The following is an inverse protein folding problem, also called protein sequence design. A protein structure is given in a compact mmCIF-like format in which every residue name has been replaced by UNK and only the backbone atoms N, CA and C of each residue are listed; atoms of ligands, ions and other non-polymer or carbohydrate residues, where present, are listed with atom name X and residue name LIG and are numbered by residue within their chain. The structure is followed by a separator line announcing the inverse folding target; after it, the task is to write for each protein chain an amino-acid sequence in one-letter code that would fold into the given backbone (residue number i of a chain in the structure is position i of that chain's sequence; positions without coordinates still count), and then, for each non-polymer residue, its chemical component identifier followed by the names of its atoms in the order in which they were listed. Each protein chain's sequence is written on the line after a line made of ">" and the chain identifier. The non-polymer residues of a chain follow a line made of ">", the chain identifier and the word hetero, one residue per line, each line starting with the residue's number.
data_IF_907111269311
#
_entry.id   IF_907111269311
#
_cell.length_a   1.000
_cell.length_b   1.000
_cell.length_c   1.000
_cell.angle_alpha   90.00
_cell.angle_beta   90.00
_cell.angle_gamma   90.00
#
_symmetry.space_group_name_H-M   'P 1'
#
loop_
_entity.id
_entity.type
_entity.pdbx_description
1 polymer ?
#
# COMPACT_ATOMS: atom_id res chain seq x y z
N UNK A 1 -31.19 -46.77 -16.76
CA UNK A 1 -30.19 -46.09 -15.46
C UNK A 1 -29.12 -46.24 -16.20
N UNK A 2 -29.17 -46.02 -17.49
CA UNK A 2 -27.48 -46.12 -18.17
C UNK A 2 -26.67 -44.86 -18.33
N UNK A 3 -27.39 -44.13 -17.80
CA UNK A 3 -26.81 -42.18 -17.96
C UNK A 3 -25.93 -41.94 -17.25
N UNK A 4 -25.81 -42.57 -15.83
CA UNK A 4 -25.15 -41.68 -14.70
C UNK A 4 -23.52 -42.14 -14.80
N UNK A 5 -23.03 -43.15 -15.24
CA UNK A 5 -21.40 -42.95 -15.18
C UNK A 5 -20.98 -42.05 -16.34
N UNK A 6 -21.00 -42.27 -17.82
CA UNK A 6 -20.61 -41.43 -18.47
C UNK A 6 -20.70 -39.52 -17.83
N UNK A 7 -21.56 -39.80 -17.78
CA UNK A 7 -21.90 -37.46 -16.85
C UNK A 7 -20.58 -37.80 -15.53
N UNK A 8 -20.72 -38.51 -14.85
CA UNK A 8 -19.81 -38.54 -13.76
C UNK A 8 -18.09 -38.69 -14.23
N UNK A 9 -18.20 -39.69 -15.17
CA UNK A 9 -16.76 -39.49 -15.73
C UNK A 9 -16.28 -38.30 -16.40
N UNK A 10 -17.46 -37.56 -17.35
CA UNK A 10 -17.12 -36.34 -17.81
C UNK A 10 -16.97 -35.09 -16.62
N UNK A 11 -17.50 -35.30 -15.79
CA UNK A 11 -17.10 -34.12 -14.38
C UNK A 11 -16.19 -34.05 -14.02
N UNK A 12 -15.84 -35.28 -13.61
CA UNK A 12 -14.36 -35.63 -12.85
C UNK A 12 -13.27 -35.16 -14.07
N UNK A 13 -13.01 -35.63 -15.19
CA UNK A 13 -12.40 -35.29 -16.14
C UNK A 13 -12.24 -33.75 -16.40
N UNK A 14 -13.63 -32.74 -16.36
CA UNK A 14 -13.55 -31.35 -16.12
C UNK A 14 -12.87 -30.82 -15.19
N UNK A 15 -13.29 -31.49 -14.00
CA UNK A 15 -12.82 -31.04 -13.10
C UNK A 15 -11.46 -31.34 -12.67
N UNK A 16 -10.66 -32.34 -12.95
CA UNK A 16 -9.14 -32.75 -13.21
C UNK A 16 -8.33 -31.71 -14.35
N UNK A 17 -9.30 -31.10 -14.92
CA UNK A 17 -8.62 -30.59 -15.62
C UNK A 17 -8.29 -29.17 -15.83
N UNK A 18 -9.37 -28.59 -14.88
CA UNK A 18 -9.71 -27.35 -14.47
C UNK A 18 -8.97 -26.60 -13.54
N UNK A 19 -8.75 -28.19 -12.23
CA UNK A 19 -7.72 -27.87 -11.01
C UNK A 19 -6.18 -28.20 -12.05
N UNK A 20 -5.96 -28.76 -12.88
CA UNK A 20 -4.25 -28.49 -12.91
C UNK A 20 -3.91 -27.24 -13.85
N UNK A 21 -5.43 -26.75 -14.26
CA UNK A 21 -4.93 -25.65 -15.28
C UNK A 21 -4.81 -24.44 -14.48
N UNK A 22 -5.60 -24.69 -13.33
CA UNK A 22 -5.77 -23.00 -12.42
C UNK A 22 -4.29 -23.99 -11.75
N UNK A 23 -4.03 -24.57 -11.29
CA UNK A 23 -2.70 -24.95 -10.74
C UNK A 23 -0.97 -25.00 -11.49
N UNK A 24 -1.43 -25.06 -12.48
CA UNK A 24 0.03 -24.64 -13.38
C UNK A 24 -0.67 -23.43 -13.68
N UNK A 25 -1.56 -21.99 -14.31
CA UNK A 25 -1.73 -20.99 -13.74
C UNK A 25 -1.17 -20.39 -12.52
N UNK A 26 -1.08 -20.57 -11.80
CA UNK A 26 -0.85 -20.66 -10.06
C UNK A 26 0.64 -20.32 -10.08
N UNK A 27 1.32 -21.67 -10.06
CA UNK A 27 2.61 -22.10 -10.43
C UNK A 27 3.22 -21.00 -11.09
N UNK A 28 2.63 -20.63 -11.82
CA UNK A 28 3.69 -19.92 -13.20
C UNK A 28 3.30 -18.11 -12.47
N UNK A 29 2.30 -17.97 -11.79
CA UNK A 29 2.44 -16.27 -11.53
C UNK A 29 3.25 -16.46 -10.29
N UNK A 30 3.28 -17.25 -8.96
CA UNK A 30 4.14 -17.10 -8.13
C UNK A 30 5.87 -17.88 -8.83
N UNK A 31 6.25 -18.52 -9.70
CA UNK A 31 7.31 -18.55 -10.51
C UNK A 31 7.76 -17.48 -11.23
N UNK A 32 6.69 -16.56 -11.96
CA UNK A 32 7.62 -15.59 -11.96
C UNK A 32 7.41 -14.14 -10.98
N UNK A 33 6.91 -14.46 -10.23
CA UNK A 33 7.29 -13.52 -9.01
C UNK A 33 8.29 -13.72 -8.11
N UNK A 34 8.77 -15.35 -8.10
CA UNK A 34 10.09 -15.91 -7.75
C UNK A 34 11.47 -15.46 -8.06
N UNK A 35 10.96 -15.49 -9.58
CA UNK A 35 12.36 -15.25 -10.35
C UNK A 35 12.48 -13.89 -10.28
N UNK A 36 11.65 -13.18 -10.32
CA UNK A 36 11.92 -11.26 -10.43
C UNK A 36 12.73 -10.99 -8.94
N UNK A 37 11.74 -11.65 -7.61
CA UNK A 37 12.35 -11.21 -6.38
C UNK A 37 14.48 -11.95 -6.54
N UNK A 38 14.18 -12.87 -7.01
CA UNK A 38 15.47 -13.71 -7.20
C UNK A 38 16.68 -12.84 -7.77
N UNK A 39 16.44 -12.33 -8.77
CA UNK A 39 16.98 -11.60 -9.90
C UNK A 39 16.92 -9.81 -9.04
N UNK A 40 16.04 -9.46 -8.79
CA UNK A 40 16.36 -8.50 -7.80
C UNK A 40 17.23 -8.28 -7.13
N UNK A 41 17.28 -9.95 -6.32
CA UNK A 41 18.27 -9.74 -4.86
C UNK A 41 19.94 -10.02 -5.46
N UNK A 42 20.17 -10.88 -6.43
CA UNK A 42 21.07 -11.00 -7.00
C UNK A 42 22.10 -9.59 -7.77
N UNK A 43 21.02 -8.97 -8.21
CA UNK A 43 21.50 -7.61 -8.71
C UNK A 43 21.23 -6.51 -7.60
N UNK A 44 20.95 -6.40 -7.01
CA UNK A 44 20.37 -5.34 -5.80
C UNK A 44 22.05 -5.57 -4.47
N UNK A 45 21.75 -6.85 -4.18
CA UNK A 45 22.45 -7.04 -2.94
C UNK A 45 24.47 -6.70 -2.93
N UNK A 46 24.46 -6.40 -4.45
CA UNK A 46 25.80 -6.47 -4.66
C UNK A 46 25.95 -4.87 -4.56
N UNK A 47 25.27 -3.82 -4.32
CA UNK A 47 25.71 -2.50 -4.33
C UNK A 47 24.84 -2.10 -2.92
N UNK A 48 24.25 -2.77 -2.30
CA UNK A 48 23.19 -2.81 -0.83
C UNK A 48 24.55 -2.66 -0.03
N UNK A 49 25.30 -1.40 0.40
CA UNK A 49 26.06 -1.62 1.37
C UNK A 49 26.10 -0.43 2.58
N UNK A 50 26.94 0.25 3.03
CA UNK A 50 26.77 0.79 4.31
C UNK A 50 27.21 2.37 3.97
N UNK A 51 27.78 2.39 2.98
CA UNK A 51 27.74 3.88 2.09
C UNK A 51 26.77 4.38 1.35
N UNK A 52 25.83 3.16 0.46
CA UNK A 52 24.80 3.26 0.31
C UNK A 52 23.06 3.92 1.01
N UNK A 53 23.59 3.41 2.06
CA UNK A 53 22.50 3.51 3.16
C UNK A 53 22.75 4.82 4.20
N UNK A 54 23.82 5.54 4.02
CA UNK A 54 24.20 6.66 4.78
C UNK A 54 24.79 8.20 3.71
N UNK A 55 25.40 7.55 2.50
CA UNK A 55 25.11 8.82 1.91
C UNK A 55 24.40 9.58 1.15
N UNK A 56 24.22 10.40 0.28
CA UNK A 56 23.80 11.34 -0.77
C UNK A 56 23.75 10.80 -2.64
N UNK A 57 22.77 11.14 -3.24
CA UNK A 57 23.23 10.71 -4.59
C UNK A 57 24.78 11.70 -4.76
N UNK A 58 25.35 10.70 -6.08
CA UNK A 58 26.49 11.79 -6.39
C UNK A 58 26.15 11.55 -7.75
N UNK A 59 26.59 12.82 -8.18
CA UNK A 59 27.00 13.29 -10.03
C UNK A 59 27.53 12.13 -10.31
N UNK A 60 27.28 12.13 -11.96
CA UNK A 60 27.82 11.48 -12.57
C UNK A 60 29.51 11.09 -12.74
N UNK A 61 30.38 9.87 -12.74
CA UNK A 61 31.78 10.15 -12.86
C UNK A 61 32.11 9.81 -11.95
N UNK A 62 31.63 10.24 -10.27
CA UNK A 62 32.07 10.19 -8.99
C UNK A 62 31.89 8.45 -8.42
N UNK A 63 32.87 8.03 -7.79
CA UNK A 63 32.69 6.90 -7.14
C UNK A 63 31.96 7.13 -6.12
N UNK A 64 31.16 5.67 -6.14
CA UNK A 64 30.47 6.11 -4.62
C UNK A 64 29.17 6.46 -4.87
N UNK A 65 28.56 6.99 -3.35
CA UNK A 65 27.36 7.51 -3.30
C UNK A 65 26.12 6.88 -2.95
N UNK A 66 25.00 7.41 -2.39
CA UNK A 66 23.94 6.70 -1.92
C UNK A 66 22.27 6.71 -1.76
N UNK A 67 21.88 6.34 -0.98
CA UNK A 67 20.37 6.93 -1.20
C UNK A 67 19.65 7.20 0.39
N UNK A 68 20.46 7.58 1.11
CA UNK A 68 20.13 7.74 2.24
C UNK A 68 19.39 8.80 2.43
N UNK A 69 19.23 10.13 1.81
CA UNK A 69 17.91 11.03 2.14
C UNK A 69 16.93 10.63 1.11
N UNK A 70 16.61 9.79 0.24
CA UNK A 70 15.87 8.95 -0.63
C UNK A 70 14.62 8.57 0.38
N UNK A 71 15.31 7.62 1.10
CA UNK A 71 14.53 6.76 2.41
C UNK A 71 14.55 7.85 3.06
N UNK A 72 15.11 8.61 3.87
CA UNK A 72 14.48 9.35 5.12
C UNK A 72 13.57 10.30 4.26
N UNK A 73 13.48 10.62 3.07
CA UNK A 73 12.06 11.25 2.28
C UNK A 73 10.77 10.25 2.10
N UNK A 74 10.96 9.08 1.89
CA UNK A 74 9.97 7.93 1.34
C UNK A 74 9.74 8.04 2.60
N UNK A 75 9.79 7.73 3.99
CA UNK A 75 9.58 7.86 5.17
C UNK A 75 8.60 8.63 5.71
N UNK A 76 9.27 9.90 5.77
CA UNK A 76 8.61 11.43 5.55
C UNK A 76 7.37 11.55 5.24
N UNK A 77 7.33 10.85 3.63
CA UNK A 77 6.24 11.20 2.56
C UNK A 77 5.04 9.97 3.30
N UNK A 78 5.36 8.82 3.37
CA UNK A 78 4.38 7.98 3.75
C UNK A 78 3.84 8.23 4.94
N UNK A 79 4.31 8.78 6.23
CA UNK A 79 4.31 9.22 7.11
C UNK A 79 3.25 10.33 7.67
N UNK A 80 3.07 11.24 6.21
CA UNK A 80 2.32 12.42 6.38
C UNK A 80 0.66 11.77 5.31
N UNK A 81 1.33 10.80 4.36
CA UNK A 81 0.53 9.76 3.71
C UNK A 81 -0.71 9.24 4.65
N UNK A 82 0.14 8.40 6.08
CA UNK A 82 -1.05 7.39 6.57
C UNK A 82 -1.28 8.47 8.03
N UNK A 83 -1.03 9.83 8.07
CA UNK A 83 -1.57 10.77 9.26
C UNK A 83 -2.44 11.42 8.57
N UNK A 84 -2.58 11.39 7.21
CA UNK A 84 -3.72 11.93 6.18
C UNK A 84 -4.86 10.94 6.19
N UNK A 85 -4.12 9.98 5.20
CA UNK A 85 -5.33 9.15 4.95
C UNK A 85 -5.98 7.55 6.13
N UNK A 86 -5.33 7.84 6.91
CA UNK A 86 -5.63 6.42 8.11
C UNK A 86 -7.12 7.00 8.79
N UNK A 87 -7.12 8.08 9.16
CA UNK A 87 -8.23 8.77 9.50
C UNK A 87 -9.57 8.86 8.91
N UNK A 88 -9.08 9.24 7.52
CA UNK A 88 -10.25 9.36 6.62
C UNK A 88 -10.52 8.49 6.07
N UNK A 89 -9.96 7.60 6.06
CA UNK A 89 -10.20 6.27 5.06
C UNK A 89 -10.66 4.99 5.80
N UNK A 90 -10.69 4.84 7.39
CA UNK A 90 -10.87 4.14 8.42
C UNK A 90 -12.44 4.77 8.41
N UNK A 91 -12.06 6.03 8.92
CA UNK A 91 -13.88 6.87 9.35
C UNK A 91 -15.11 7.10 8.62
N UNK A 92 -14.39 6.77 7.17
CA UNK A 92 -15.28 6.61 5.82
C UNK A 92 -15.95 5.29 6.23
N UNK A 93 -15.17 4.20 6.12
CA UNK A 93 -15.52 3.00 6.20
C UNK A 93 -16.31 2.24 7.03
N UNK A 94 -16.24 2.73 8.19
CA UNK A 94 -16.64 2.88 9.98
C UNK A 94 -18.20 3.56 9.21
N UNK A 95 -18.33 4.68 8.82
CA UNK A 95 -19.57 5.34 8.40
C UNK A 95 -20.47 4.38 7.79
N UNK A 96 -19.58 4.04 6.60
CA UNK A 96 -20.39 3.10 5.77
C UNK A 96 -20.79 1.54 6.41
N UNK A 97 -19.77 1.12 6.58
CA UNK A 97 -20.71 0.05 7.79
C UNK A 97 -21.94 0.50 8.62
N UNK A 98 -21.64 1.42 9.48
CA UNK A 98 -22.62 1.30 10.40
C UNK A 98 -23.72 1.87 10.14
N UNK A 99 -23.74 3.37 9.02
CA UNK A 99 -24.92 4.29 9.01
C UNK A 99 -24.97 4.59 7.63
N UNK A 100 -23.96 3.51 6.62
CA UNK A 100 -24.51 4.04 5.30
C UNK A 100 -25.29 3.24 4.61
N UNK A 101 -26.30 3.04 5.11
CA UNK A 101 -27.87 2.86 3.87
C UNK A 101 -28.30 3.62 3.39
N UNK A 102 -27.63 4.92 3.58
CA UNK A 102 -28.38 6.37 2.59
C UNK A 102 -27.89 6.92 1.45
N UNK A 103 -28.09 7.77 0.97
CA UNK A 103 -28.21 7.82 -0.19
C UNK A 103 -26.24 8.60 -0.29
N UNK A 104 -25.61 9.21 0.66
CA UNK A 104 -24.53 9.66 1.24
C UNK A 104 -23.64 8.57 1.14
N UNK A 105 -24.25 7.19 1.43
CA UNK A 105 -23.03 6.40 1.67
C UNK A 105 -22.77 5.35 0.58
N UNK A 106 -23.87 5.69 -0.26
CA UNK A 106 -24.47 5.29 -2.11
C UNK A 106 -23.05 5.76 -2.74
N UNK A 107 -22.86 7.64 -2.46
CA UNK A 107 -21.86 8.29 -3.33
C UNK A 107 -20.65 8.25 -2.93
N UNK A 108 -20.24 7.83 -1.33
CA UNK A 108 -19.25 7.93 -0.74
C UNK A 108 -18.27 6.29 -1.73
N UNK A 109 -19.32 5.04 -1.38
CA UNK A 109 -18.50 3.87 -2.24
C UNK A 109 -19.00 4.49 -3.82
N UNK A 110 -19.55 4.86 -4.51
CA UNK A 110 -19.29 5.41 -6.03
C UNK A 110 -17.84 6.06 -5.79
N UNK A 111 -17.75 6.99 -5.23
CA UNK A 111 -16.29 7.85 -5.34
C UNK A 111 -15.10 7.30 -5.09
N UNK A 112 -15.25 6.33 -3.51
CA UNK A 112 -14.43 5.19 -3.58
C UNK A 112 -13.62 4.35 -4.87
N UNK A 113 -15.07 3.36 -5.41
CA UNK A 113 -14.96 2.78 -6.02
C UNK A 113 -13.69 3.21 -7.69
N UNK A 114 -14.99 4.51 -8.35
CA UNK A 114 -13.91 5.27 -9.06
C UNK A 114 -12.88 6.15 -8.72
N UNK A 115 -12.38 6.52 -7.66
CA UNK A 115 -11.11 6.63 -7.51
C UNK A 115 -9.74 5.56 -7.27
N UNK A 116 -10.64 4.56 -6.60
CA UNK A 116 -9.48 3.15 -7.02
C UNK A 116 -9.30 2.61 -8.78
N UNK A 117 -9.96 3.33 -9.46
CA UNK A 117 -9.74 3.24 -11.22
C UNK A 117 -9.27 4.13 -11.55
N UNK A 118 -8.87 5.12 -11.14
CA UNK A 118 -7.93 6.27 -11.98
C UNK A 118 -6.84 5.96 -11.54
N UNK A 119 -6.01 6.30 -12.97
CA UNK A 119 -4.31 6.10 -12.85
C UNK A 119 -4.01 7.05 -11.95
N UNK A 120 -2.99 6.55 -11.39
CA UNK A 120 -1.94 7.35 -10.34
C UNK A 120 -1.46 8.60 -10.85
N UNK A 121 -0.97 8.48 -11.76
CA UNK A 121 -0.75 9.47 -12.56
C UNK A 121 -2.09 10.87 -12.37
N UNK A 122 -3.13 10.95 -12.91
CA UNK A 122 -4.22 11.37 -12.66
C UNK A 122 -4.25 12.34 -11.43
N UNK A 123 -4.09 11.17 -10.33
CA UNK A 123 -4.18 11.60 -8.70
C UNK A 123 -3.08 12.51 -8.62
N UNK A 124 -1.74 12.41 -9.10
CA UNK A 124 -0.88 13.17 -9.32
C UNK A 124 -0.99 14.24 -9.66
N UNK A 125 -1.77 14.80 -10.87
CA UNK A 125 -2.26 16.38 -11.46
C UNK A 125 -3.03 16.84 -10.58
N UNK A 126 -4.06 16.01 -9.83
CA UNK A 126 -5.04 16.66 -9.28
C UNK A 126 -4.36 17.33 -7.94
N UNK A 127 -3.35 16.24 -7.11
CA UNK A 127 -2.92 16.75 -5.89
C UNK A 127 -1.96 17.85 -6.34
N UNK A 128 -1.19 18.13 -7.44
CA UNK A 128 -0.34 19.63 -8.09
C UNK A 128 -1.06 20.31 -8.01
N UNK A 129 -2.57 20.54 -8.35
CA UNK A 129 -3.25 21.58 -8.69
C UNK A 129 -3.89 21.99 -7.70
N UNK A 130 -4.08 20.55 -6.62
CA UNK A 130 -5.05 21.01 -5.74
C UNK A 130 -3.79 21.97 -4.31
N UNK A 131 -2.64 21.64 -4.39
CA UNK A 131 -1.53 21.29 -3.20
C UNK A 131 -0.33 22.59 -3.59
N UNK A 132 0.86 21.94 -4.69
CA UNK A 132 1.84 22.42 -5.00
C UNK A 132 1.36 23.91 -5.63
N UNK A 133 0.48 24.35 -6.81
CA UNK A 133 0.13 25.60 -7.38
C UNK A 133 -0.36 26.24 -6.21
N UNK A 134 -1.38 25.83 -4.80
CA UNK A 134 -1.56 26.58 -4.08
C UNK A 134 0.12 27.54 -3.13
N UNK A 135 0.51 26.13 -3.15
CA UNK A 135 1.91 26.62 -1.97
C UNK A 135 2.71 27.60 -2.92
N UNK A 136 2.79 27.13 -4.39
CA UNK A 136 4.23 27.64 -5.54
C UNK A 136 5.40 27.24 -5.15
N UNK A 137 4.91 25.79 -4.81
CA UNK A 137 6.52 25.20 -4.76
C UNK A 137 5.94 23.51 -4.33
N UNK A 138 7.11 22.73 -5.06
CA UNK A 138 6.88 21.12 -4.55
C UNK A 138 7.44 20.75 -2.76
N UNK A 139 6.55 19.92 -2.51
CA UNK A 139 7.15 19.76 -0.94
C UNK A 139 6.61 18.13 -0.71
N UNK A 140 7.27 17.56 0.67
CA UNK A 140 7.33 16.44 1.28
C UNK A 140 5.48 16.00 1.46
N UNK A 141 4.66 17.45 1.59
CA UNK A 141 3.41 17.56 1.99
C UNK A 141 2.53 17.62 0.91
N UNK A 142 2.77 18.09 0.11
CA UNK A 142 2.09 17.38 -1.58
C UNK A 142 2.16 16.37 -1.74
N UNK A 143 3.19 15.79 -1.76
CA UNK A 143 3.78 14.20 -1.88
C UNK A 143 2.70 13.22 -1.04
N UNK A 144 2.95 13.36 0.39
CA UNK A 144 2.14 12.87 1.00
C UNK A 144 0.67 13.21 1.10
N UNK A 145 0.18 14.44 0.44
CA UNK A 145 -1.18 14.37 -0.23
C UNK A 145 -1.92 13.62 -1.12
N UNK A 146 -1.15 13.80 -1.97
CA UNK A 146 -1.56 12.83 -3.01
C UNK A 146 -1.37 11.33 -2.82
N UNK A 147 -0.35 10.65 -2.29
CA UNK A 147 -0.39 9.01 -2.08
C UNK A 147 -1.89 9.20 -0.66
N UNK A 148 -2.11 10.27 0.19
CA UNK A 148 -3.39 9.96 0.94
C UNK A 148 -4.23 9.69 0.32
N UNK A 149 -4.55 10.70 -0.89
CA UNK A 149 -6.20 10.34 -1.93
C UNK A 149 -5.69 9.65 -2.56
N UNK A 150 -4.82 8.34 -2.80
CA UNK A 150 -4.81 7.36 -3.28
C UNK A 150 -5.41 5.83 -1.90
N UNK A 151 -4.62 6.45 -0.94
CA UNK A 151 -4.44 5.32 0.42
C UNK A 151 -6.34 5.69 0.66
N UNK A 152 -6.81 6.49 0.93
CA UNK A 152 -8.47 6.97 1.51
C UNK A 152 -9.30 5.81 0.89
N UNK A 153 -9.61 5.66 -0.72
CA UNK A 153 -10.41 4.56 -1.12
C UNK A 153 -10.23 2.88 -0.57
N UNK A 154 -8.81 2.52 -0.73
CA UNK A 154 -8.42 1.41 -0.42
C UNK A 154 -8.85 1.03 0.96
N UNK A 155 -8.82 1.96 2.08
CA UNK A 155 -8.55 1.94 3.35
C UNK A 155 -10.78 2.03 3.79
N UNK A 156 -11.06 3.07 3.12
CA UNK A 156 -12.46 2.96 3.17
C UNK A 156 -13.25 1.55 2.88
N UNK A 157 -12.87 0.97 1.28
CA UNK A 157 -13.20 -0.29 1.16
C UNK A 157 -13.33 -1.50 2.13
N UNK A 158 -11.84 -1.65 2.44
CA UNK A 158 -11.30 -2.52 3.16
C UNK A 158 -12.27 -2.72 4.60
N UNK A 159 -11.97 -1.04 5.39
CA UNK A 159 -12.74 -1.28 6.57
C UNK A 159 -14.50 -1.60 6.89
N UNK A 160 -14.90 -1.13 5.49
CA UNK A 160 -16.28 -1.37 5.58
C UNK A 160 -16.72 -3.13 5.43
N UNK A 161 -15.43 -3.49 4.35
CA UNK A 161 -15.69 -5.12 4.29
C UNK A 161 -15.33 -5.78 5.28
N UNK A 162 -14.34 -5.47 6.45
CA UNK A 162 -14.22 -6.39 7.14
C UNK A 162 -14.92 -5.97 8.27
N UNK A 163 -15.77 -4.84 8.78
CA UNK A 163 -16.89 -4.83 9.66
C UNK A 163 -18.29 -5.15 9.65
N UNK A 164 -18.20 -5.58 8.20
CA UNK A 164 -19.90 -6.48 7.96
C UNK A 164 -19.50 -7.81 7.95
N UNK A 165 -17.90 -8.18 7.88
CA UNK A 165 -17.46 -9.80 8.17
C UNK A 165 -18.07 -10.28 9.72
N UNK A 166 -18.49 -9.28 10.78
CA UNK A 166 -19.09 -8.95 12.00
C UNK A 166 -20.03 -9.58 12.43
N UNK A 167 -20.68 -10.75 13.01
CA UNK A 167 -21.74 -11.26 12.67
C UNK A 167 -22.54 -10.49 13.16
N UNK A 168 -24.22 -10.31 13.06
CA UNK A 168 -25.37 -9.32 13.07
C UNK A 168 -25.57 -10.03 14.76
N UNK A 169 -25.59 -11.10 15.01
CA UNK A 169 -25.48 -11.86 16.41
C UNK A 169 -24.94 -11.20 17.67
N UNK A 170 -23.64 -10.64 17.39
CA UNK A 170 -22.66 -10.06 18.08
C UNK A 170 -22.91 -8.41 18.88
N UNK A 171 -23.55 -7.86 17.60
CA UNK A 171 -24.57 -6.76 17.68
C UNK A 171 -25.77 -6.46 18.30
N UNK A 172 -26.56 -7.33 18.05
CA UNK A 172 -27.60 -7.82 18.64
C UNK A 172 -27.85 -8.26 19.99
N UNK A 173 -26.51 -9.14 20.66
CA UNK A 173 -26.14 -9.34 21.98
C UNK A 173 -25.99 -7.95 22.95
N UNK A 174 -24.94 -7.33 22.36
CA UNK A 174 -24.32 -5.54 22.38
C UNK A 174 -25.94 -5.02 22.67
N UNK A 175 -26.68 -4.98 21.74
CA UNK A 175 -27.86 -3.94 21.92
C UNK A 175 -28.96 -5.00 23.22
N UNK A 176 -28.73 -5.99 23.51
CA UNK A 176 -30.01 -6.31 24.18
C UNK A 176 -29.12 -6.13 25.64
N UNK A 177 -27.67 -5.87 25.55
CA UNK A 177 -27.13 -5.59 27.12
C UNK A 177 -27.50 -4.03 27.43
N UNK A 178 -28.09 -3.12 26.32
CA UNK A 178 -28.52 -2.04 26.36
C UNK A 178 -27.32 -1.26 26.11
N UNK A 179 -25.75 -1.08 25.41
CA UNK A 179 -24.98 -0.79 24.70
C UNK A 179 -25.34 0.25 23.69
N UNK A 180 -25.07 1.12 23.88
CA UNK A 180 -25.14 2.15 22.62
C UNK A 180 -24.48 2.25 21.23
N UNK A 181 -25.12 2.09 20.35
CA UNK A 181 -24.45 1.78 18.63
C UNK A 181 -23.33 2.30 18.73
N UNK A 182 -23.26 3.40 19.06
CA UNK A 182 -21.67 3.95 18.56
C UNK A 182 -20.92 3.41 19.75
N UNK A 183 -21.12 3.06 20.82
CA UNK A 183 -19.78 2.13 22.27
C UNK A 183 -19.88 0.73 21.40
N UNK A 184 -20.73 0.06 21.04
CA UNK A 184 -21.03 -1.26 20.11
C UNK A 184 -19.93 -1.11 18.78
N UNK A 185 -19.89 0.02 18.16
CA UNK A 185 -19.25 0.09 17.06
C UNK A 185 -17.69 0.03 17.35
N UNK A 186 -17.45 1.04 18.19
CA UNK A 186 -15.99 1.22 18.85
C UNK A 186 -15.35 -0.28 19.56
N UNK A 187 -15.90 -0.57 20.53
CA UNK A 187 -15.47 -1.55 21.80
C UNK A 187 -15.61 -2.45 21.33
N UNK A 188 -16.81 -2.80 20.07
CA UNK A 188 -17.16 -4.73 20.00
C UNK A 188 -16.80 -4.87 18.48
N UNK A 189 -17.26 -3.95 17.60
CA UNK A 189 -17.50 -4.32 16.03
C UNK A 189 -16.07 -4.03 15.52
N UNK A 190 -15.57 -2.85 15.92
CA UNK A 190 -13.99 -2.61 15.06
C UNK A 190 -12.64 -3.27 16.30
N UNK A 191 -12.86 -4.09 17.33
CA UNK A 191 -12.03 -4.74 18.09
C UNK A 191 -12.20 -6.39 17.63
N UNK A 192 -13.01 -6.55 17.07
CA UNK A 192 -13.86 -7.88 16.48
C UNK A 192 -12.87 -8.22 15.00
N UNK A 193 -13.17 -6.54 14.29
CA UNK A 193 -12.52 -6.57 13.07
C UNK A 193 -11.23 -6.26 12.64
N UNK A 194 -10.11 -5.83 14.36
CA UNK A 194 -9.37 -5.07 14.29
C UNK A 194 -7.96 -5.87 13.38
N UNK A 195 -7.75 -7.35 13.59
CA UNK A 195 -7.02 -8.05 12.14
C UNK A 195 -7.47 -7.74 10.99
N UNK A 196 -8.33 -7.95 10.30
CA UNK A 196 -8.88 -7.74 8.69
C UNK A 196 -8.84 -6.21 8.61
N UNK A 197 -9.01 -5.03 9.23
CA UNK A 197 -8.69 -3.74 9.32
C UNK A 197 -6.94 -3.59 9.32
N UNK A 198 -6.26 -4.22 10.29
CA UNK A 198 -4.74 -3.69 10.03
C UNK A 198 -4.14 -4.45 8.78
N UNK A 199 -4.87 -5.72 8.40
CA UNK A 199 -3.99 -6.18 7.30
C UNK A 199 -4.17 -5.35 6.09
N UNK A 200 -5.66 -4.53 5.70
CA UNK A 200 -6.01 -3.43 4.74
C UNK A 200 -5.02 -2.21 4.80
N UNK A 201 -4.97 -2.03 6.07
CA UNK A 201 -3.89 -0.85 6.71
C UNK A 201 -2.71 -1.10 5.81
N UNK A 202 -2.00 -2.33 5.66
CA UNK A 202 -1.18 -2.80 5.36
C UNK A 202 -0.79 -2.93 3.68
N UNK A 203 -1.78 -3.54 3.42
CA UNK A 203 -2.05 -3.59 1.79
C UNK A 203 -2.26 -2.03 1.32
N UNK A 204 -2.58 -1.37 1.87
CA UNK A 204 -3.09 0.44 1.49
C UNK A 204 -1.33 0.82 1.40
N UNK A 205 -0.45 0.55 2.85
CA UNK A 205 0.38 1.16 3.18
C UNK A 205 1.42 0.81 2.12
N UNK A 206 1.84 -0.50 1.90
CA UNK A 206 2.75 -1.34 0.58
C UNK A 206 2.13 -0.75 -0.58
N UNK A 207 0.98 -0.59 -1.04
CA UNK A 207 1.07 -0.21 -2.25
C UNK A 207 1.39 1.38 -2.76
N UNK A 208 1.07 1.97 -1.67
CA UNK A 208 1.55 3.49 -1.98
C UNK A 208 2.64 4.13 -1.78
N UNK A 209 3.68 3.27 -1.10
CA UNK A 209 5.12 3.24 -0.42
C UNK A 209 5.60 3.15 -1.94
N UNK A 210 5.43 2.23 -3.14
CA UNK A 210 5.76 1.96 -4.15
C UNK A 210 5.91 3.00 -5.36
N UNK A 211 4.54 3.70 -4.89
CA UNK A 211 4.03 4.73 -5.92
C UNK A 211 5.12 5.90 -6.47
N UNK A 212 5.59 6.02 -7.57
CA UNK A 212 6.32 6.77 -8.67
C UNK A 212 5.29 7.90 -8.83
N UNK A 213 4.67 8.04 -9.74
CA UNK A 213 3.72 8.86 -11.25
C UNK A 213 3.22 10.08 -10.24
N UNK A 214 2.48 9.91 -8.95
CA UNK A 214 2.00 11.26 -8.30
C UNK A 214 3.20 11.62 -7.31
N UNK A 215 4.16 11.59 -7.15
CA UNK A 215 5.40 12.13 -6.83
C UNK A 215 6.21 12.85 -7.61
N UNK A 216 6.37 12.67 -8.69
CA UNK A 216 6.57 13.33 -10.07
C UNK A 216 6.30 14.76 -9.88
N UNK A 217 4.94 14.68 -10.03
CA UNK A 217 4.10 15.94 -9.77
C UNK A 217 4.32 16.49 -8.29
N UNK A 218 4.80 16.30 -7.64
CA UNK A 218 3.83 16.53 -6.09
C UNK A 218 5.32 17.22 -5.26
N UNK A 219 6.61 15.98 -5.11
CA UNK A 219 7.78 16.29 -4.54
C UNK A 219 8.58 16.56 -5.09
N UNK A 220 9.03 16.27 -6.71
CA UNK A 220 9.74 16.55 -7.72
C UNK A 220 11.31 15.76 -7.24
N UNK A 221 11.08 15.69 -6.18
CA UNK A 221 12.89 14.94 -5.90
C UNK A 221 13.81 16.35 -5.59
N UNK A 222 15.08 15.52 -4.80
CA UNK A 222 15.91 17.00 -4.22
C UNK A 222 17.28 15.66 -3.96
N UNK A 223 18.42 15.97 -4.76
CA UNK A 223 19.53 15.28 -4.51
C UNK A 223 20.35 15.49 -3.04
N UNK A 224 20.02 16.41 -2.62
CA UNK A 224 20.40 17.29 -1.27
C UNK A 224 19.45 16.52 0.06
N UNK A 225 19.73 16.78 1.32
CA UNK A 225 19.64 16.47 2.41
C UNK A 225 18.19 17.55 2.77
N UNK A 226 16.96 16.83 2.73
CA UNK A 226 15.82 18.00 3.53
C UNK A 226 15.32 17.49 4.13
N UNK A 227 15.21 18.29 5.17
CA UNK A 227 13.78 17.92 6.24
C UNK A 227 12.48 18.35 6.61
N UNK A 228 12.46 19.33 5.74
CA UNK A 228 11.46 20.45 6.09
C UNK A 228 10.48 19.36 5.07
N UNK A 229 8.94 19.22 5.89
CA UNK A 229 7.79 18.72 5.21
C UNK A 229 7.46 19.80 4.07
N UNK A 230 7.92 20.74 4.13
CA UNK A 230 7.16 21.91 3.00
C UNK A 230 8.52 22.50 2.06
N UNK A 231 9.51 21.49 1.86
CA UNK A 231 10.57 21.74 0.63
C UNK A 231 10.22 20.20 -0.31
N UNK A 232 10.91 20.63 -1.53
CA UNK A 232 11.29 18.98 -2.37
C UNK A 232 11.84 18.33 -1.53
N UNK A 233 11.71 16.90 -1.61
CA UNK A 233 12.18 15.89 -0.58
C UNK A 233 12.65 14.47 -1.96
N UNK A 234 13.83 14.32 -1.74
CA UNK A 234 13.93 12.85 -2.55
C UNK A 234 13.22 11.65 -1.82
N UNK A 235 12.09 10.67 -2.85
CA UNK A 235 11.67 9.41 -2.52
C UNK A 235 12.24 8.50 -3.16
N UNK A 236 12.60 7.41 -2.54
CA UNK A 236 13.11 5.78 -3.37
C UNK A 236 12.55 5.82 -4.90
N UNK A 237 11.21 5.34 -4.24
CA UNK A 237 10.42 5.20 -5.79
C UNK A 237 10.73 5.75 -7.38
N UNK A 238 10.78 7.23 -6.67
CA UNK A 238 11.26 8.40 -7.70
C UNK A 238 12.53 8.45 -8.09
N UNK A 239 13.94 8.22 -7.29
CA UNK A 239 14.90 8.23 -7.44
C UNK A 239 15.41 6.55 -8.33
N UNK A 240 14.91 5.52 -8.02
CA UNK A 240 14.73 4.58 -9.01
C UNK A 240 14.34 4.35 -10.14
N UNK A 241 13.33 5.13 -9.98
CA UNK A 241 12.75 5.64 -11.39
C UNK A 241 14.11 6.21 -12.47
N UNK A 242 14.34 7.51 -12.32
CA UNK A 242 15.56 8.53 -12.56
C UNK A 242 16.77 7.34 -12.90
N UNK A 243 17.69 6.98 -12.27
CA UNK A 243 18.25 6.11 -12.22
C UNK A 243 18.36 4.76 -13.09
N UNK A 244 17.02 4.29 -13.30
CA UNK A 244 16.61 3.48 -14.28
C UNK A 244 16.64 3.31 -15.61
N UNK A 245 16.29 5.03 -15.80
CA UNK A 245 16.35 5.61 -17.02
C UNK A 245 17.39 6.37 -17.79
N UNK A 246 18.45 6.22 -16.75
CA UNK A 246 19.62 7.14 -17.18
C UNK A 246 20.40 5.70 -18.09
N UNK A 247 21.82 6.50 -18.73
CA UNK A 247 22.64 5.62 -20.03
C UNK A 247 23.51 5.47 -19.27
N UNK A 248 23.75 5.17 -17.77
CA UNK A 248 24.84 4.97 -16.82
C UNK A 248 24.71 3.47 -15.66
N UNK A 249 25.57 2.97 -16.11
CA UNK A 249 25.84 1.39 -15.18
C UNK A 249 25.53 1.66 -13.66
N UNK A 250 26.21 2.49 -13.65
CA UNK A 250 26.66 2.69 -11.98
C UNK A 250 24.80 3.17 -11.26
N UNK A 251 24.54 3.98 -11.96
CA UNK A 251 23.05 4.41 -11.98
C UNK A 251 22.41 2.92 -11.85
N UNK A 252 21.92 2.54 -12.86
CA UNK A 252 21.55 0.92 -13.20
C UNK A 252 21.75 0.37 -11.96
N UNK A 253 22.66 0.35 -11.34
CA UNK A 253 23.26 -0.80 -10.34
C UNK A 253 22.74 -0.30 -8.88
N UNK A 254 22.72 0.95 -8.81
CA UNK A 254 22.33 1.88 -7.09
C UNK A 254 20.67 1.63 -7.41
N UNK A 255 20.12 1.87 -8.79
CA UNK A 255 18.33 1.66 -9.21
C UNK A 255 18.01 -0.20 -8.41
N UNK A 256 18.67 -1.42 -8.97
CA UNK A 256 18.76 -2.67 -8.38
C UNK A 256 18.91 -2.54 -6.87
N UNK A 257 19.68 -1.81 -5.91
CA UNK A 257 19.98 -1.62 -4.88
C UNK A 257 18.90 -1.16 -3.70
N UNK A 258 18.08 0.48 -4.60
CA UNK A 258 17.14 1.19 -4.10
C UNK A 258 15.99 0.14 -4.12
N UNK A 259 15.61 -0.23 -5.50
CA UNK A 259 14.87 -1.39 -5.79
C UNK A 259 14.79 -2.57 -4.21
N UNK A 260 15.80 -3.03 -3.75
CA UNK A 260 16.11 -4.15 -3.32
C UNK A 260 15.73 -3.33 -1.04
N UNK A 261 15.81 -2.11 -1.53
CA UNK A 261 15.79 -1.51 -0.25
C UNK A 261 14.34 -1.21 0.06
N UNK A 262 13.77 -1.17 -1.19
CA UNK A 262 12.46 -0.61 -0.91
C UNK A 262 11.31 -1.60 -0.42
N UNK A 263 11.40 -2.98 -1.09
CA UNK A 263 10.99 -4.08 -1.03
C UNK A 263 11.64 -4.50 0.50
N UNK A 264 12.32 -4.55 1.34
CA UNK A 264 12.98 -4.47 3.10
C UNK A 264 12.24 -4.12 3.31
N UNK A 265 12.04 -2.64 3.09
CA UNK A 265 11.19 -1.40 4.05
C UNK A 265 9.97 -1.99 3.90
N UNK A 266 9.70 -2.13 2.89
CA UNK A 266 8.29 -2.39 3.11
C UNK A 266 7.45 -4.07 3.46
N UNK A 267 8.25 -5.10 3.34
CA UNK A 267 8.10 -6.10 4.05
C UNK A 267 8.79 -6.09 5.48
N UNK A 268 9.53 -5.25 5.76
CA UNK A 268 10.04 -5.15 7.02
C UNK A 268 9.27 -5.21 8.23
N UNK A 269 8.71 -3.70 7.57
CA UNK A 269 7.50 -2.56 8.16
C UNK A 269 6.04 -3.44 8.30
N UNK A 270 5.62 -4.31 6.89
CA UNK A 270 4.31 -4.74 7.22
C UNK A 270 4.93 -6.32 8.67
N UNK A 271 6.01 -7.15 8.34
CA UNK A 271 6.52 -7.55 9.72
C UNK A 271 6.15 -7.45 10.75
N UNK A 272 7.14 -6.14 11.06
CA UNK A 272 6.96 -5.86 12.02
C UNK A 272 5.48 -5.26 12.70
N UNK A 273 4.59 -4.81 12.04
CA UNK A 273 3.37 -3.94 12.54
C UNK A 273 2.83 -5.87 12.73
N UNK A 274 2.48 -6.63 11.72
CA UNK A 274 1.95 -8.05 12.13
C UNK A 274 2.46 -8.76 13.08
N UNK A 275 3.90 -8.44 13.84
CA UNK A 275 4.45 -9.70 14.53
C UNK A 275 4.04 -8.74 16.01
N UNK A 276 3.75 -7.03 16.21
CA UNK A 276 3.57 -6.75 17.38
C UNK A 276 1.82 -6.90 17.79
N UNK A 277 0.96 -6.90 16.77
CA UNK A 277 -0.21 -7.15 16.59
C UNK A 277 -0.55 -8.85 16.84
N UNK A 278 0.18 -9.24 16.74
CA UNK A 278 -0.08 -10.50 16.80
C UNK A 278 0.55 -10.86 18.45
N UNK A 279 1.68 -10.00 18.86
CA UNK A 279 1.65 -10.47 20.69
C UNK A 279 0.88 -9.68 20.97
N UNK A 280 0.25 -8.74 20.53
CA UNK A 280 -0.94 -8.32 21.77
C UNK A 280 -2.38 -9.45 21.85
N UNK A 281 -2.52 -9.75 20.62
CA UNK A 281 -3.52 -10.41 20.66
C UNK A 281 -3.55 -11.86 21.55
N UNK A 282 -2.56 -12.24 21.32
CA UNK A 282 -1.84 -13.56 22.27
C UNK A 282 -1.83 -13.59 23.71
N UNK A 283 -1.40 -11.79 23.97
CA UNK A 283 -1.19 -11.73 25.33
C UNK A 283 -2.57 -11.02 26.10
N UNK A 284 -3.80 -11.42 25.46
CA UNK A 284 -5.08 -10.72 26.05
C UNK A 284 -5.85 -11.90 26.04
N UNK A 285 -5.39 -13.28 26.00
CA UNK A 285 -6.31 -14.34 26.73
C UNK A 285 -5.71 -14.48 27.97
#
# INVERSE_FOLDING_TARGET
>A
MANNGFTKFRRRATDHAATVIAASLSALVVGTLFAIFTYLVIKGASSLNWTFLTQTPKPVGEAGGGMANCLFGSVLILLIASALGLPVGIGAGIYLAEYGHNLLGQLIRFTADVLNGVPSIVIGLVAYGLVVVNQGHFSAFSGGVALAIMMVPILTRNTEEMLRLVPQSVREAAFGLGIPQWRTTISITLATARAGIITGIMLAFARVAGETAPLLFTALGNTFWSFSPNQPIAALPLQIYVYANSPYEEWHRQAWAGALLLIIMIVGTTAVVRFVFLRRMLGAR
#
